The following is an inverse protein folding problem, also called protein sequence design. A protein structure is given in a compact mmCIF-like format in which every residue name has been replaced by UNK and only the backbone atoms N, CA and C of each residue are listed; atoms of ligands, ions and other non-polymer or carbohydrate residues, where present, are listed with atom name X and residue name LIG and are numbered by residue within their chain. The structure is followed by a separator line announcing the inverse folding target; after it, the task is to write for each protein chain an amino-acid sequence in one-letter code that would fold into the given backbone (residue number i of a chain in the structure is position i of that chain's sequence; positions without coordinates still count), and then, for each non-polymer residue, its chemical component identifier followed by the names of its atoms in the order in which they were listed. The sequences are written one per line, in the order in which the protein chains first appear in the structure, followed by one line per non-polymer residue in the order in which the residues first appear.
data_IF_910240764213
#
_entry.id   IF_910240764213
#
_cell.length_a   1.000
_cell.length_b   1.000
_cell.length_c   1.000
_cell.angle_alpha   90.00
_cell.angle_beta   90.00
_cell.angle_gamma   90.00
#
_symmetry.space_group_name_H-M   'P 1'
#
loop_
_entity.id
_entity.type
_entity.pdbx_description
1 polymer ?
#
# COMPACT_ATOMS: atom_id res chain seq x y z
N UNK A 1 -9.51 4.97 15.20
CA UNK A 1 -10.52 3.99 14.93
C UNK A 1 -11.06 4.06 12.88
N UNK A 2 -11.40 4.54 12.92
CA UNK A 2 -12.24 5.04 11.45
C UNK A 2 -11.15 4.86 10.18
N UNK A 3 -10.05 5.61 10.35
CA UNK A 3 -9.04 5.66 9.64
C UNK A 3 -8.04 4.67 8.99
N UNK A 4 -8.50 3.70 10.11
CA UNK A 4 -7.27 2.32 10.02
C UNK A 4 -8.39 1.78 9.22
N UNK A 5 -9.54 1.83 9.46
CA UNK A 5 -10.50 0.73 9.30
C UNK A 5 -10.73 0.90 7.61
N UNK A 6 -11.36 2.13 7.33
CA UNK A 6 -11.25 2.48 5.89
C UNK A 6 -9.79 2.10 5.37
N UNK A 7 -8.65 2.07 5.28
CA UNK A 7 -7.95 1.41 4.49
C UNK A 7 -7.86 -0.05 4.28
N UNK A 8 -7.88 -0.93 5.69
CA UNK A 8 -8.14 -2.31 5.49
C UNK A 8 -9.19 -3.11 5.00
N UNK A 9 -10.60 -1.81 5.04
CA UNK A 9 -11.38 -2.58 4.27
C UNK A 9 -12.01 -2.06 2.23
N UNK A 10 -10.08 -1.23 2.15
CA UNK A 10 -10.61 -1.30 1.05
C UNK A 10 -10.17 -2.53 -0.24
N UNK A 11 -10.70 -2.56 -1.26
CA UNK A 11 -10.51 -3.74 -2.50
C UNK A 11 -8.87 -3.31 -2.49
N UNK A 12 -8.36 -5.18 -2.93
CA UNK A 12 -6.46 -5.01 -4.00
C UNK A 12 -7.21 -3.90 -4.91
N UNK A 13 -6.10 -2.64 -5.39
CA UNK A 13 -5.54 -1.89 -6.61
C UNK A 13 -6.11 -2.68 -7.89
N UNK A 14 -7.31 -2.48 -8.77
CA UNK A 14 -7.21 -2.74 -10.11
C UNK A 14 -6.68 -1.66 -10.90
N UNK A 15 -6.26 -0.70 -10.56
CA UNK A 15 -5.47 0.22 -11.01
C UNK A 15 -4.35 1.20 -10.71
N UNK A 16 -3.25 1.68 -11.22
CA UNK A 16 -2.32 2.83 -10.87
C UNK A 16 -2.76 3.55 -10.26
N UNK A 17 -4.16 4.22 -10.23
CA UNK A 17 -4.70 5.03 -9.45
C UNK A 17 -4.80 4.89 -7.90
N UNK A 18 -5.42 3.86 -7.91
CA UNK A 18 -5.99 2.99 -6.33
C UNK A 18 -4.67 2.98 -5.85
N UNK A 19 -3.73 2.57 -6.02
CA UNK A 19 -2.38 1.77 -5.66
C UNK A 19 -1.31 2.97 -5.29
N UNK A 20 -1.77 4.07 -5.89
CA UNK A 20 -0.92 5.16 -5.26
C UNK A 20 -1.45 6.08 -4.48
N UNK A 21 -3.33 5.62 -4.45
CA UNK A 21 -3.99 6.46 -3.14
C UNK A 21 -3.70 5.52 -2.03
N UNK A 22 -3.49 4.62 -2.06
CA UNK A 22 -3.46 3.51 -1.11
C UNK A 22 -1.92 3.53 -0.21
N UNK A 23 -1.49 3.70 -1.14
CA UNK A 23 0.58 4.25 -0.72
C UNK A 23 0.31 5.53 0.17
N UNK A 24 -0.45 6.30 -0.68
CA UNK A 24 -0.12 7.61 0.11
C UNK A 24 -1.45 8.09 1.30
N UNK A 25 -2.58 6.33 1.69
CA UNK A 25 -3.05 6.66 2.58
C UNK A 25 -1.84 6.44 3.71
N UNK A 26 -1.11 5.04 3.46
CA UNK A 26 -0.36 4.16 4.24
C UNK A 26 1.11 4.63 4.85
N UNK A 27 1.59 5.94 4.06
CA UNK A 27 3.11 6.53 3.72
C UNK A 27 2.97 7.49 5.11
N UNK A 28 1.78 7.74 5.69
CA UNK A 28 1.49 8.32 7.10
C UNK A 28 2.16 7.56 8.37
N UNK A 29 1.37 5.94 8.23
CA UNK A 29 1.97 5.20 9.06
C UNK A 29 3.59 4.58 9.11
N UNK A 30 4.39 5.37 8.01
CA UNK A 30 5.79 4.92 7.88
C UNK A 30 6.26 4.34 8.92
N UNK A 31 6.47 5.81 9.52
CA UNK A 31 7.54 5.51 11.15
C UNK A 31 6.94 4.28 12.14
N UNK A 32 5.72 4.31 12.09
CA UNK A 32 5.24 2.98 12.82
C UNK A 32 5.53 1.72 12.46
N UNK A 33 6.07 1.84 11.43
CA UNK A 33 5.90 0.22 10.43
C UNK A 33 7.26 -0.26 10.21
N UNK A 34 7.97 -0.88 11.24
CA UNK A 34 9.58 -2.04 10.84
C UNK A 34 9.50 -2.15 9.33
N UNK A 35 10.44 -1.91 8.34
CA UNK A 35 10.70 -2.11 7.02
C UNK A 35 9.49 -1.99 6.65
N UNK A 36 9.35 -0.39 6.68
CA UNK A 36 8.30 -0.32 5.46
C UNK A 36 8.94 -0.04 4.40
N UNK A 37 9.51 0.59 3.62
CA UNK A 37 9.79 0.63 2.48
C UNK A 37 10.24 -0.81 1.66
N UNK A 38 10.57 -1.57 2.84
CA UNK A 38 11.22 -3.34 2.07
C UNK A 38 9.56 -3.72 1.73
N UNK A 39 8.28 -3.57 2.68
CA UNK A 39 7.47 -3.85 2.39
C UNK A 39 6.44 -3.11 0.82
N UNK A 40 6.85 -2.02 1.27
CA UNK A 40 5.85 -1.37 -0.23
C UNK A 40 6.49 -1.54 -1.06
N UNK A 41 8.17 -2.20 -1.20
CA UNK A 41 8.82 -2.00 -2.60
C UNK A 41 8.02 -2.73 -3.61
N UNK A 42 7.15 -3.72 -3.51
CA UNK A 42 6.42 -4.54 -4.57
C UNK A 42 4.88 -3.59 -5.36
N UNK A 43 4.60 -2.57 -4.56
CA UNK A 43 3.78 -1.43 -4.68
C UNK A 43 4.53 -0.22 -5.03
N UNK A 44 5.31 0.08 -4.85
CA UNK A 44 6.15 1.09 -5.59
C UNK A 44 6.80 0.77 -7.45
N UNK A 45 7.00 -0.25 -7.24
CA UNK A 45 7.36 -0.92 -8.67
C UNK A 45 6.06 -1.07 -9.91
N UNK A 46 4.86 -1.11 -8.85
CA UNK A 46 3.49 -0.87 -10.33
C UNK A 46 3.00 0.58 -10.03
N UNK A 47 3.48 1.87 -9.17
CA UNK A 47 3.09 2.77 -8.99
C UNK A 47 4.26 3.88 -9.69
N UNK A 48 5.34 3.24 -9.93
CA UNK A 48 6.33 4.27 -10.06
C UNK A 48 6.77 4.16 -11.80
N UNK A 49 5.32 4.99 -12.25
CA UNK A 49 5.67 4.76 -14.31
C UNK A 49 5.83 6.26 -14.22
N UNK A 50 7.35 6.56 -14.72
CA UNK A 50 7.24 7.38 -15.59
C UNK A 50 6.16 7.70 -16.42
N UNK A 51 6.01 8.93 -17.22
CA UNK A 51 4.74 9.25 -18.34
C UNK A 51 4.76 8.54 -19.70
N UNK A 52 5.74 7.58 -19.64
CA UNK A 52 5.89 6.73 -20.72
C UNK A 52 5.57 5.16 -20.67
N UNK A 53 5.12 5.09 -19.30
CA UNK A 53 5.47 3.30 -18.92
C UNK A 53 3.51 2.94 -18.08
N UNK A 54 2.81 4.45 -18.07
CA UNK A 54 1.86 4.08 -17.73
C UNK A 54 0.48 3.40 -18.04
N UNK A 55 0.64 3.05 -18.99
CA UNK A 55 -0.51 1.45 -19.14
C UNK A 55 0.22 0.01 -18.56
N UNK A 56 1.10 -0.32 -18.12
CA UNK A 56 1.40 -1.61 -17.78
C UNK A 56 0.93 -2.06 -16.71
N UNK A 57 0.37 -1.18 -16.15
CA UNK A 57 -0.06 -1.61 -14.36
C UNK A 57 -0.23 -3.14 -14.54
N UNK A 58 0.21 -3.97 -12.95
CA UNK A 58 0.39 -5.10 -13.02
C UNK A 58 0.18 -6.04 -12.30
N UNK A 59 -0.84 -6.13 -11.54
CA UNK A 59 -0.78 -6.18 -9.87
C UNK A 59 -0.25 -7.65 -10.02
N UNK A 60 0.54 -8.29 -9.11
CA UNK A 60 0.47 -9.85 -8.77
C UNK A 60 0.59 -10.43 -7.89
N UNK A 61 1.34 -11.57 -7.15
CA UNK A 61 1.37 -11.83 -6.19
C UNK A 61 2.20 -10.95 -5.05
N UNK A 62 3.41 -10.63 -5.40
CA UNK A 62 3.93 -9.97 -4.94
C UNK A 62 3.44 -7.89 -4.38
N UNK A 63 2.73 -7.64 -5.29
CA UNK A 63 1.65 -6.49 -4.58
C UNK A 63 0.77 -6.72 -4.12
N UNK A 64 0.42 -8.08 -4.26
CA UNK A 64 -1.25 -8.56 -3.17
C UNK A 64 -0.16 -9.24 -1.75
N UNK A 65 0.70 -9.53 -1.58
CA UNK A 65 1.31 -10.14 -0.45
C UNK A 65 1.42 -8.60 0.19
N UNK A 66 2.15 -7.86 -0.36
CA UNK A 66 2.42 -6.15 0.34
C UNK A 66 1.30 -5.93 1.03
N UNK A 67 0.39 -5.53 -0.04
CA UNK A 67 -1.27 -4.82 0.31
C UNK A 67 -1.40 -5.99 1.62
N UNK A 68 -1.80 -7.34 1.53
CA UNK A 68 -2.55 -7.62 2.79
C UNK A 68 -1.42 -7.90 3.88
N UNK A 69 0.12 -7.71 3.92
CA UNK A 69 1.09 -7.40 4.75
C UNK A 69 0.76 -6.04 5.45
N UNK A 70 0.63 -5.01 4.79
CA UNK A 70 0.02 -3.86 5.30
C UNK A 70 -1.21 -3.55 5.85
N UNK A 71 -2.30 -4.20 5.51
CA UNK A 71 -3.48 -4.51 6.06
C UNK A 71 -3.29 -4.88 7.71
N UNK A 72 -2.81 -5.92 7.67
CA UNK A 72 -2.01 -6.72 9.07
C UNK A 72 -1.48 -5.94 9.66
N UNK A 73 -0.52 -4.63 9.12
CA UNK A 73 0.50 -4.31 10.47
C UNK A 73 -0.53 -2.69 10.87
N UNK A 74 -1.23 -2.66 9.89
CA UNK A 74 -1.69 -1.49 10.45
C UNK A 74 -3.15 -1.64 11.54
N UNK A 75 -3.16 -3.45 11.67
CA UNK A 75 -4.54 -3.45 12.60
C UNK A 75 -3.76 -4.78 13.89
N UNK A 76 -2.19 -4.57 13.56
CA UNK A 76 -1.67 -5.11 14.96
C UNK A 76 -0.97 -4.35 15.61
N UNK A 77 0.16 -3.34 15.02
CA UNK A 77 0.85 -1.72 15.84
C UNK A 77 -0.17 -1.69 16.26
N UNK A 78 0.18 -1.06 17.91
CA UNK A 78 -0.82 0.35 18.34
C UNK A 78 -0.15 1.10 17.84
N UNK A 79 -1.04 2.10 16.97
CA UNK A 79 -0.63 3.44 16.25
C UNK A 79 -0.82 4.14 17.35
N UNK A 80 -0.10 4.49 17.96
CA UNK A 80 -0.19 5.71 19.56
C UNK A 80 -0.85 6.63 18.36
N UNK A 81 -1.96 7.47 18.00
CA UNK A 81 -2.41 8.65 17.29
C UNK A 81 -2.59 9.73 19.03
#
# INVERSE_FOLDING_TARGET
GDKIKAIVDLPAPTTLKEANEFLGKINWYRKFIPNFARIAEPLHKVTNKTKHHRHEFRWGPDQQQSFDEFKRLLTTYPLFL
#
